data_IF_799105672412
#
_entry.id   IF_799105672412
#
_cell.length_a   1.000
_cell.length_b   1.000
_cell.length_c   1.000
_cell.angle_alpha   90.00
_cell.angle_beta   90.00
_cell.angle_gamma   90.00
#
_symmetry.space_group_name_H-M   'P 1'
#
loop_
_entity.id
_entity.type
_entity.pdbx_description
1 polymer ?
#
# COMPACT_ATOMS: atom_id res chain seq x y z
N UNK A 1 -5.52 4.57 22.45
CA UNK A 1 -4.80 5.76 22.03
C UNK A 1 -5.46 6.37 20.48
N UNK A 2 -4.97 7.49 20.33
CA UNK A 2 -5.45 8.31 19.00
C UNK A 2 -4.17 8.68 18.20
N UNK A 3 -4.24 8.05 16.55
CA UNK A 3 -3.54 8.50 15.96
C UNK A 3 -3.97 9.49 15.00
N UNK A 4 -3.50 10.21 14.46
CA UNK A 4 -4.04 11.77 13.92
C UNK A 4 -2.97 11.76 12.63
N UNK A 5 -3.07 12.00 11.06
CA UNK A 5 -2.60 12.17 9.68
C UNK A 5 -2.01 13.55 9.78
N UNK A 6 -1.08 13.85 9.84
CA UNK A 6 -0.23 15.30 9.95
C UNK A 6 -1.42 16.36 8.60
N UNK A 7 -1.21 17.25 8.74
CA UNK A 7 -1.52 18.36 8.17
C UNK A 7 -0.65 18.66 7.18
N UNK A 8 -0.87 19.09 5.57
CA UNK A 8 0.09 19.63 4.93
C UNK A 8 0.97 20.63 5.15
N UNK A 9 2.02 20.78 4.98
CA UNK A 9 2.51 22.04 5.13
C UNK A 9 2.41 23.09 4.17
N UNK A 10 1.95 24.50 4.03
CA UNK A 10 1.95 25.30 3.17
C UNK A 10 3.09 25.54 2.40
N UNK A 11 4.11 25.28 2.76
CA UNK A 11 5.05 25.61 2.07
C UNK A 11 5.99 24.54 1.70
N UNK A 12 4.77 23.60 1.10
CA UNK A 12 5.30 22.33 0.54
C UNK A 12 5.34 22.18 -1.19
N UNK A 13 6.03 21.58 -1.95
CA UNK A 13 6.03 21.57 -3.35
C UNK A 13 5.67 20.10 -3.55
N UNK A 14 5.52 19.79 -5.09
CA UNK A 14 5.36 18.36 -5.60
C UNK A 14 6.21 17.71 -5.32
N UNK A 15 7.51 17.73 -4.88
CA UNK A 15 8.86 17.03 -4.09
C UNK A 15 8.17 16.43 -2.74
N UNK A 16 7.85 17.52 -2.16
CA UNK A 16 7.67 16.93 -0.65
C UNK A 16 7.18 16.19 -0.40
N UNK A 17 5.92 15.36 -1.05
CA UNK A 17 5.06 14.49 -0.59
C UNK A 17 5.54 13.22 -1.83
N UNK A 18 6.67 12.89 -1.55
CA UNK A 18 7.84 11.46 -2.14
C UNK A 18 7.15 11.54 -3.61
N UNK A 19 7.36 10.40 -4.27
CA UNK A 19 7.63 9.69 -5.66
C UNK A 19 6.93 8.43 -5.33
N UNK A 20 6.23 7.72 -5.95
CA UNK A 20 6.00 6.35 -5.68
C UNK A 20 5.94 6.10 -7.71
N UNK A 21 6.11 4.98 -7.76
CA UNK A 21 6.22 3.80 -8.43
C UNK A 21 5.14 3.12 -8.59
N UNK A 22 4.30 2.96 -9.48
CA UNK A 22 2.86 1.99 -9.59
C UNK A 22 3.17 0.83 -10.52
N UNK A 23 3.43 0.04 -10.27
CA UNK A 23 3.71 -1.40 -11.70
C UNK A 23 1.80 -1.97 -11.64
N UNK A 24 1.16 -2.08 -12.81
CA UNK A 24 -0.19 -2.26 -12.52
C UNK A 24 -0.90 -1.90 -14.14
N UNK A 25 -2.15 -2.88 -14.21
CA UNK A 25 -2.66 -2.82 -15.24
C UNK A 25 -1.72 -3.86 -16.52
N UNK A 26 -2.16 -4.63 -16.46
CA UNK A 26 -1.77 -5.64 -17.68
C UNK A 26 -2.96 -4.80 -18.99
N UNK A 27 -3.15 -5.67 -19.96
CA UNK A 27 -3.64 -5.37 -21.47
C UNK A 27 -5.07 -6.02 -20.68
N UNK A 28 -6.26 -4.67 -21.19
CA UNK A 28 -7.49 -5.04 -20.22
C UNK A 28 -8.11 -4.25 -18.80
N UNK A 29 -6.36 -4.61 -17.84
CA UNK A 29 -6.67 -4.45 -16.78
C UNK A 29 -6.61 -2.44 -16.64
N UNK A 30 -6.49 -2.04 -17.16
CA UNK A 30 -6.32 -0.10 -17.16
C UNK A 30 -7.00 0.55 -15.89
N UNK A 31 -8.39 -0.13 -15.71
CA UNK A 31 -9.37 0.21 -14.46
C UNK A 31 -8.07 0.51 -13.13
N UNK A 32 -7.60 -1.18 -13.19
CA UNK A 32 -7.02 -1.22 -11.35
C UNK A 32 -5.50 -0.21 -11.56
N UNK A 33 -4.99 -0.15 -12.88
CA UNK A 33 -3.92 0.87 -12.97
C UNK A 33 -3.95 2.45 -12.40
N UNK A 34 -5.17 2.61 -12.74
CA UNK A 34 -6.17 4.15 -12.59
C UNK A 34 -6.39 4.36 -11.59
N UNK A 35 -7.78 3.29 -10.94
CA UNK A 35 -7.77 3.03 -9.07
C UNK A 35 -6.17 3.36 -8.12
N UNK A 36 -5.47 2.99 -8.44
CA UNK A 36 -4.22 2.85 -8.05
C UNK A 36 -3.56 3.86 -7.95
N UNK A 37 -3.58 4.60 -9.04
CA UNK A 37 -2.57 5.92 -9.05
C UNK A 37 -4.11 7.34 -8.68
N UNK A 38 -5.13 6.95 -9.05
CA UNK A 38 -5.77 8.12 -8.70
C UNK A 38 -5.68 8.06 -7.48
N UNK A 39 -6.08 7.03 -6.46
CA UNK A 39 -6.04 6.83 -4.80
C UNK A 39 -4.81 7.12 -4.49
N UNK A 40 -3.13 7.16 -5.11
CA UNK A 40 -2.12 7.32 -4.45
C UNK A 40 -2.30 8.96 -4.59
N UNK A 41 -2.60 9.62 -5.61
CA UNK A 41 -2.94 11.21 -5.71
C UNK A 41 -3.93 11.82 -4.45
N UNK A 42 -4.70 11.21 -4.72
CA UNK A 42 -5.96 11.62 -3.80
C UNK A 42 -5.79 11.33 -2.09
N UNK A 43 -4.75 10.61 -2.06
CA UNK A 43 -3.91 10.17 -0.62
C UNK A 43 -2.48 11.15 -0.01
N UNK A 44 -2.82 12.06 -1.02
CA UNK A 44 -1.42 13.39 -0.98
C UNK A 44 0.16 12.94 -1.42
N UNK A 45 0.42 11.77 -2.45
CA UNK A 45 1.18 11.55 -3.03
C UNK A 45 1.60 12.87 -3.89
N UNK A 46 2.82 12.97 -4.20
CA UNK A 46 3.71 14.55 -4.90
C UNK A 46 3.63 14.21 -6.25
N UNK A 47 4.28 12.60 -6.70
CA UNK A 47 4.63 12.72 -8.00
C UNK A 47 4.15 11.34 -8.02
N UNK A 48 3.59 10.34 -9.01
CA UNK A 48 2.99 9.05 -9.59
C UNK A 48 4.02 8.87 -11.12
N UNK A 49 4.33 7.85 -11.11
CA UNK A 49 4.73 7.22 -12.48
C UNK A 49 4.06 6.04 -12.46
N UNK A 50 3.40 5.70 -13.66
CA UNK A 50 2.53 4.42 -13.72
C UNK A 50 3.30 3.91 -14.71
N UNK A 51 3.42 2.30 -14.71
CA UNK A 51 4.32 1.52 -15.44
C UNK A 51 2.97 0.81 -15.20
N UNK A 52 2.57 0.35 -16.89
CA UNK A 52 1.13 -0.33 -17.23
C UNK A 52 1.82 -0.85 -18.53
N UNK A 53 0.78 -2.09 -18.94
CA UNK A 53 0.94 -2.43 -20.62
C UNK A 53 0.45 -1.33 -21.64
N UNK A 54 1.98 -1.69 -22.66
CA UNK A 54 1.47 -0.53 -23.84
C UNK A 54 -0.23 -0.10 -24.64
N UNK A 55 -0.51 -1.01 -24.33
CA UNK A 55 -2.65 -0.87 -24.60
C UNK A 55 -3.07 -0.11 -23.88
N UNK A 56 -2.94 0.25 -22.85
CA UNK A 56 -3.31 1.05 -21.86
C UNK A 56 -2.96 2.55 -21.53
N UNK A 57 -1.75 2.80 -22.44
CA UNK A 57 -0.87 4.14 -22.35
C UNK A 57 -1.70 5.03 -22.47
N UNK A 58 -2.76 5.28 -23.57
CA UNK A 58 -3.54 6.20 -24.02
C UNK A 58 -4.80 6.19 -23.62
N UNK A 59 -5.22 5.39 -22.61
CA UNK A 59 -6.35 5.22 -21.80
C UNK A 59 -5.81 5.80 -20.35
N UNK A 60 -5.04 5.52 -20.27
CA UNK A 60 -4.33 6.13 -18.91
C UNK A 60 -3.92 7.31 -19.04
N UNK A 61 -3.25 7.83 -20.01
CA UNK A 61 -3.04 9.45 -20.56
C UNK A 61 -4.01 10.05 -20.09
N UNK A 62 -5.45 10.05 -21.14
CA UNK A 62 -6.57 10.80 -20.76
C UNK A 62 -7.27 10.44 -19.47
N UNK A 63 -7.05 9.14 -18.61
CA UNK A 63 -8.00 9.32 -17.46
C UNK A 63 -6.82 9.75 -16.01
N UNK A 64 -5.81 9.78 -15.98
CA UNK A 64 -5.38 10.43 -15.07
C UNK A 64 -4.08 11.32 -15.54
N UNK A 65 -3.52 12.61 -16.24
CA UNK A 65 -2.71 13.44 -16.98
C UNK A 65 -1.92 13.52 -16.54
N UNK A 66 -2.10 13.41 -14.53
CA UNK A 66 -1.21 14.10 -13.81
C UNK A 66 0.19 12.77 -13.29
N UNK A 67 -0.57 11.79 -13.89
CA UNK A 67 0.85 10.58 -14.24
C UNK A 67 1.96 10.56 -15.30
N UNK A 68 3.04 10.23 -14.15
CA UNK A 68 3.78 10.04 -15.92
C UNK A 68 3.72 8.80 -16.41
N UNK A 69 3.02 8.46 -17.28
CA UNK A 69 2.88 6.80 -17.88
C UNK A 69 4.46 6.38 -18.37
N UNK A 70 4.67 4.95 -17.91
CA UNK A 70 5.46 4.07 -18.88
C UNK A 70 4.65 3.09 -19.14
N UNK A 71 5.47 2.13 -19.96
CA UNK A 71 5.10 0.81 -20.27
C UNK A 71 5.89 -0.06 -20.22
N UNK A 72 5.49 -1.07 -19.97
CA UNK A 72 6.31 -2.51 -19.62
C UNK A 72 6.58 -3.18 -21.16
N UNK A 73 7.22 -3.97 -21.50
CA UNK A 73 7.20 -4.64 -22.71
C UNK A 73 8.77 -5.61 -22.25
N UNK A 74 7.98 -6.56 -23.35
CA UNK A 74 9.52 -7.48 -23.34
C UNK A 74 11.08 -7.01 -24.17
N UNK A 75 10.67 -6.04 -24.51
CA UNK A 75 12.20 -5.44 -24.87
C UNK A 75 12.67 -4.49 -24.01
N UNK A 76 14.15 -4.95 -23.68
CA UNK A 76 14.80 -5.03 -22.68
C UNK A 76 15.01 -3.15 -22.55
N UNK A 77 15.19 -2.27 -23.98
CA UNK A 77 14.81 -1.43 -23.27
C UNK A 77 14.21 -0.30 -22.31
N UNK A 78 12.87 -1.12 -22.19
CA UNK A 78 11.99 -0.97 -21.26
C UNK A 78 12.05 -1.48 -20.36
N UNK A 79 12.80 -2.61 -20.29
CA UNK A 79 13.20 -2.88 -18.74
C UNK A 79 14.28 -2.08 -17.83
N UNK A 80 14.95 -1.86 -19.06
CA UNK A 80 15.48 -0.20 -18.03
C UNK A 80 15.46 0.93 -18.01
N UNK A 81 14.35 1.58 -18.74
CA UNK A 81 13.35 2.30 -18.09
C UNK A 81 12.86 2.25 -16.92
N UNK A 82 12.24 0.84 -16.71
CA UNK A 82 11.57 0.47 -15.62
C UNK A 82 12.51 0.29 -14.36
N UNK A 83 13.75 -0.21 -14.70
CA UNK A 83 14.96 -0.06 -13.65
C UNK A 83 15.36 1.45 -12.86
N UNK A 84 15.54 2.29 -14.09
CA UNK A 84 15.17 3.37 -13.56
C UNK A 84 14.13 4.08 -13.18
N UNK A 85 12.98 4.03 -12.74
CA UNK A 85 11.82 4.54 -12.47
C UNK A 85 11.78 3.50 -10.98
N UNK A 86 12.79 2.45 -10.85
CA UNK A 86 12.43 1.98 -9.55
C UNK A 86 13.60 2.70 -8.34
N UNK A 87 14.43 3.31 -9.63
CA UNK A 87 15.69 3.83 -8.60
C UNK A 87 14.92 5.35 -8.19
N UNK A 88 14.23 6.02 -8.81
CA UNK A 88 13.61 7.09 -8.87
C UNK A 88 12.77 7.31 -7.72
N UNK A 89 12.22 6.09 -7.68
CA UNK A 89 10.66 6.11 -6.10
C UNK A 89 11.15 6.32 -5.54
N UNK A 90 10.50 6.62 -4.03
CA UNK A 90 10.45 6.87 -2.56
C UNK A 90 9.02 5.96 -2.06
N UNK A 91 8.80 5.13 -2.86
CA UNK A 91 7.72 4.11 -3.02
C UNK A 91 7.44 3.38 -3.63
N UNK A 92 7.03 2.02 -3.49
CA UNK A 92 7.16 1.42 -4.85
C UNK A 92 5.51 0.15 -4.63
N UNK A 93 4.42 0.37 -5.57
CA UNK A 93 3.64 -0.14 -5.01
C UNK A 93 3.45 -1.44 -6.30
N UNK A 94 3.83 -2.93 -6.37
CA UNK A 94 2.85 -3.80 -7.11
C UNK A 94 2.12 -4.59 -7.15
N UNK A 95 1.29 -4.68 -8.31
CA UNK A 95 0.42 -5.93 -9.00
C UNK A 95 -1.12 -5.69 -8.53
N UNK A 96 -1.87 -4.81 -8.97
CA UNK A 96 -2.80 -4.40 -8.93
C UNK A 96 -3.11 -4.31 -10.39
N UNK A 97 -3.97 -5.81 -11.17
CA UNK A 97 -4.45 -5.98 -12.57
C UNK A 97 -3.10 -6.46 -13.21
N UNK A 98 -2.22 -6.41 -12.80
CA UNK A 98 -0.74 -6.99 -13.53
C UNK A 98 -0.48 -8.40 -14.34
N UNK A 99 -1.83 -9.05 -13.80
CA UNK A 99 -1.70 -10.07 -14.53
C UNK A 99 -0.60 -11.45 -13.60
N UNK A 100 -0.85 -12.65 -14.09
CA UNK A 100 0.32 -14.13 -13.63
C UNK A 100 1.02 -14.30 -14.13
N UNK A 101 1.46 -13.57 -15.71
CA UNK A 101 2.16 -14.24 -16.47
C UNK A 101 3.83 -14.05 -16.60
N UNK A 102 4.70 -14.77 -17.45
CA UNK A 102 5.90 -14.81 -17.30
C UNK A 102 6.68 -12.71 -17.44
N UNK A 103 5.97 -12.08 -18.00
CA UNK A 103 6.51 -10.36 -17.69
C UNK A 103 6.10 -10.17 -16.49
N UNK A 104 5.20 -9.86 -16.20
CA UNK A 104 4.52 -9.78 -14.65
C UNK A 104 5.64 -10.25 -13.90
N UNK A 105 5.73 -11.93 -13.87
CA UNK A 105 6.75 -12.52 -13.24
C UNK A 105 8.58 -11.49 -13.35
N UNK A 106 8.72 -11.25 -13.99
CA UNK A 106 10.12 -11.25 -14.51
C UNK A 106 10.19 -9.73 -13.34
N UNK A 107 9.10 -8.68 -13.77
CA UNK A 107 9.20 -7.37 -13.61
C UNK A 107 8.61 -7.62 -11.66
N UNK A 108 8.42 -8.14 -11.08
CA UNK A 108 7.87 -8.32 -10.04
C UNK A 108 9.59 -9.11 -9.02
N UNK A 109 9.91 -9.98 -9.90
CA UNK A 109 11.87 -10.04 -9.40
C UNK A 109 12.49 -9.28 -9.84
N UNK A 110 12.41 -8.37 -10.60
CA UNK A 110 13.17 -6.68 -11.01
C UNK A 110 13.01 -6.09 -9.65
N UNK A 111 11.69 -5.89 -8.89
CA UNK A 111 11.67 -4.92 -8.48
C UNK A 111 12.15 -5.38 -7.41
N UNK A 112 11.99 -6.50 -6.90
CA UNK A 112 12.64 -7.24 -5.18
C UNK A 112 13.75 -7.12 -5.72
N UNK A 113 14.78 -7.20 -6.48
CA UNK A 113 15.83 -7.10 -6.59
C UNK A 113 16.90 -5.90 -6.64
N UNK A 114 16.16 -4.73 -7.16
CA UNK A 114 16.80 -3.72 -7.53
C UNK A 114 16.18 -2.69 -6.44
N UNK A 115 14.56 -3.05 -5.86
CA UNK A 115 14.13 -1.80 -4.84
C UNK A 115 15.05 -1.41 -3.72
N UNK A 116 14.75 -0.90 -2.97
CA UNK A 116 15.13 -0.35 -2.16
C UNK A 116 14.85 0.45 -0.91
N UNK A 117 13.44 0.84 -1.43
CA UNK A 117 12.57 1.68 -0.55
C UNK A 117 10.91 1.49 -0.13
N UNK A 118 10.55 1.64 0.30
CA UNK A 118 8.98 0.82 0.99
C UNK A 118 8.53 -0.05 -0.50
N UNK A 119 8.19 -1.29 -0.15
CA UNK A 119 7.02 -2.13 -1.21
C UNK A 119 5.82 -2.48 -0.88
N UNK A 120 4.89 -1.96 -1.23
CA UNK A 120 3.44 -2.93 -1.41
C UNK A 120 3.31 -3.82 -2.53
N UNK A 121 3.11 -5.12 -2.04
CA UNK A 121 2.63 -5.79 -3.34
C UNK A 121 1.10 -6.19 -2.88
N UNK A 122 0.03 -6.27 -3.41
CA UNK A 122 -1.50 -6.70 -3.44
C UNK A 122 -1.43 -7.39 -4.81
N UNK A 123 -3.20 -7.65 -4.90
CA UNK A 123 -3.79 -8.50 -6.19
C UNK A 123 -3.00 -9.66 -6.38
N UNK A 124 -2.37 -9.70 -8.00
CA UNK A 124 -1.48 -10.28 -8.97
C UNK A 124 -0.09 -10.44 -8.29
N UNK A 125 0.15 -9.49 -7.52
CA UNK A 125 1.70 -9.82 -7.20
C UNK A 125 1.46 -10.51 -6.08
N UNK A 126 0.67 -10.97 -4.93
CA UNK A 126 0.76 -12.18 -4.02
C UNK A 126 0.35 -13.72 -4.91
N UNK A 127 -0.43 -13.01 -6.11
CA UNK A 127 -0.87 -14.20 -6.54
C UNK A 127 0.93 -15.27 -7.06
N UNK A 128 1.51 -13.80 -8.17
CA UNK A 128 3.12 -14.64 -7.85
C UNK A 128 3.98 -14.96 -7.23
N UNK A 129 3.97 -14.48 -6.21
CA UNK A 129 4.68 -14.79 -4.45
C UNK A 129 3.94 -16.34 -4.33
N UNK A 130 2.92 -16.85 -4.45
CA UNK A 130 2.54 -17.81 -3.84
C UNK A 130 2.35 -19.08 -4.80
N UNK A 131 2.86 -18.72 -6.42
CA UNK A 131 3.40 -19.79 -7.02
C UNK A 131 4.41 -19.94 -7.07
N UNK A 132 5.59 -19.42 -7.08
CA UNK A 132 7.09 -18.72 -7.19
C UNK A 132 7.66 -19.06 -5.57
N UNK A 133 8.58 -19.83 -4.98
CA UNK A 133 9.26 -20.01 -4.26
C UNK A 133 10.30 -18.97 -4.03
N UNK A 134 11.23 -18.63 -5.57
CA UNK A 134 12.29 -17.95 -5.51
C UNK A 134 11.79 -16.66 -5.41
N UNK A 135 10.93 -16.08 -6.13
CA UNK A 135 10.20 -15.12 -5.55
C UNK A 135 9.42 -14.98 -4.14
N UNK A 136 9.17 -15.76 -3.67
CA UNK A 136 9.11 -15.73 -1.66
C UNK A 136 10.52 -15.61 -1.30
N UNK A 137 11.49 -16.19 -1.80
CA UNK A 137 12.81 -15.82 -1.05
C UNK A 137 13.31 -14.40 -1.25
N UNK A 138 13.30 -14.32 -2.79
CA UNK A 138 12.96 -12.62 -2.92
C UNK A 138 12.56 -11.64 -1.62
N UNK A 139 11.22 -11.94 -1.18
CA UNK A 139 10.29 -11.09 -0.83
C UNK A 139 10.79 -11.08 0.50
N UNK A 140 10.82 -12.00 0.93
CA UNK A 140 11.67 -12.35 2.66
C UNK A 140 12.66 -11.55 2.72
N UNK A 141 13.88 -11.98 1.80
CA UNK A 141 15.43 -11.06 1.33
C UNK A 141 15.23 -9.37 1.99
N UNK A 142 14.01 -9.20 0.70
CA UNK A 142 13.77 -7.69 1.19
C UNK A 142 13.10 -7.15 2.18
N UNK A 143 12.29 -8.08 2.82
CA UNK A 143 11.75 -7.28 4.06
C UNK A 143 12.55 -7.55 5.26
N UNK A 144 13.94 -8.30 4.98
CA UNK A 144 14.69 -7.69 6.43
C UNK A 144 15.94 -7.03 5.59
N UNK A 145 15.55 -6.02 4.45
CA UNK A 145 16.59 -4.32 3.95
C UNK A 145 15.38 -3.58 4.14
N UNK A 146 14.29 -3.55 3.34
CA UNK A 146 13.32 -2.51 3.42
C UNK A 146 12.13 -3.06 3.84
N UNK A 147 11.39 -1.63 4.16
CA UNK A 147 9.81 -2.54 4.48
C UNK A 147 8.64 -2.72 3.34
N UNK A 148 8.35 -3.94 3.83
CA UNK A 148 7.55 -4.74 2.58
C UNK A 148 6.00 -4.46 3.27
N UNK A 149 5.09 -4.22 2.32
CA UNK A 149 3.57 -4.13 2.70
C UNK A 149 3.22 -5.65 2.24
N UNK A 150 2.42 -6.60 2.44
CA UNK A 150 1.77 -7.68 1.67
C UNK A 150 0.00 -7.25 2.24
N UNK A 151 -0.80 -7.25 1.34
CA UNK A 151 -1.96 -6.97 1.74
C UNK A 151 -3.11 -7.76 1.21
N UNK A 152 -3.17 -9.21 1.30
CA UNK A 152 -3.38 -10.23 1.07
C UNK A 152 -5.16 -10.35 1.66
N UNK A 153 -6.20 -10.23 0.92
CA UNK A 153 -7.53 -11.12 1.28
C UNK A 153 -7.65 -12.35 1.31
N UNK A 154 -8.29 -12.83 2.49
CA UNK A 154 -8.28 -14.44 2.85
C UNK A 154 -7.91 -15.16 1.59
N UNK A 155 -8.66 -15.13 0.39
CA UNK A 155 -8.18 -16.25 -0.07
C UNK A 155 -6.78 -16.53 -0.98
N UNK A 156 -6.08 -15.17 -1.15
CA UNK A 156 -4.39 -15.05 -1.40
C UNK A 156 -3.90 -15.22 -0.05
N UNK A 157 -4.84 -15.03 0.80
CA UNK A 157 -3.72 -15.23 1.88
C UNK A 157 -3.96 -16.73 2.44
N UNK A 158 -4.84 -17.12 1.67
CA UNK A 158 -4.76 -18.76 1.56
C UNK A 158 -3.75 -19.60 1.02
N UNK A 159 -3.73 -18.88 -0.06
CA UNK A 159 -2.63 -19.33 -1.48
C UNK A 159 -1.22 -19.30 -0.88
N UNK A 160 -1.18 -17.95 -0.13
CA UNK A 160 0.08 -17.67 -0.18
C UNK A 160 0.87 -18.07 1.33
N UNK A 161 -0.23 -18.46 2.20
CA UNK A 161 0.24 -19.75 2.99
C UNK A 161 0.19 -20.31 3.40
N UNK A 162 -0.27 -21.42 2.15
CA UNK A 162 -0.52 -22.61 1.89
C UNK A 162 -1.69 -23.46 3.04
N UNK A 163 -2.70 -22.67 3.85
CA UNK A 163 -3.40 -22.88 4.68
C UNK A 163 -4.38 -22.79 3.99
N UNK A 164 -5.60 -23.48 4.36
CA UNK A 164 -6.98 -23.62 4.35
C UNK A 164 -8.05 -22.51 4.65
N UNK A 165 -8.81 -22.67 3.91
CA UNK A 165 -9.54 -20.96 4.13
C UNK A 165 -10.51 -21.02 5.68
N UNK A 166 -10.63 -22.53 6.10
CA UNK A 166 -10.98 -23.43 7.20
C UNK A 166 -9.95 -22.99 8.65
N UNK A 167 -8.33 -23.44 8.53
CA UNK A 167 -7.50 -22.82 9.13
C UNK A 167 -6.84 -21.33 9.33
N UNK A 168 -7.16 -20.64 8.25
CA UNK A 168 -7.51 -19.38 8.32
C UNK A 168 -8.79 -18.53 9.22
N UNK A 169 -9.49 -19.28 9.08
CA UNK A 169 -10.81 -19.00 9.55
C UNK A 169 -10.96 -19.28 11.68
N UNK A 170 -9.98 -20.44 11.77
CA UNK A 170 -9.83 -21.28 13.09
C UNK A 170 -9.02 -19.87 13.91
N UNK A 171 -7.59 -19.84 13.03
CA UNK A 171 -6.63 -19.99 13.95
C UNK A 171 -6.03 -18.43 13.04
N UNK A 172 -6.56 -17.51 12.30
CA UNK A 172 -6.07 -16.48 11.47
C UNK A 172 -5.08 -15.45 11.94
N UNK A 173 -5.40 -14.73 13.30
CA UNK A 173 -4.41 -14.25 13.80
C UNK A 173 -3.21 -14.91 14.27
N UNK A 174 -3.25 -16.24 14.54
CA UNK A 174 -1.87 -16.62 14.74
C UNK A 174 -1.44 -17.54 13.86
N UNK A 175 -1.77 -17.49 12.43
CA UNK A 175 -1.00 -17.93 11.05
C UNK A 175 -0.80 -16.40 10.64
N UNK A 176 -0.89 -15.45 10.77
CA UNK A 176 -1.16 -14.11 10.06
C UNK A 176 0.42 -13.24 10.95
N UNK A 177 0.56 -13.62 12.07
CA UNK A 177 1.51 -13.32 13.32
C UNK A 177 2.87 -13.85 12.78
N UNK A 178 2.60 -15.19 12.75
CA UNK A 178 4.11 -16.12 11.92
C UNK A 178 4.83 -15.85 10.26
N UNK A 179 3.16 -15.40 9.97
CA UNK A 179 3.89 -15.00 8.64
C UNK A 179 4.37 -13.96 8.16
N UNK A 180 3.66 -12.56 9.27
CA UNK A 180 4.38 -11.64 9.30
C UNK A 180 6.11 -11.19 9.56
N UNK A 181 6.16 -11.99 10.69
CA UNK A 181 7.43 -12.28 10.93
C UNK A 181 8.57 -13.23 10.11
N UNK A 182 8.02 -14.18 9.23
CA UNK A 182 9.25 -14.93 8.57
C UNK A 182 9.22 -14.52 7.00
N UNK A 183 8.28 -13.61 6.72
CA UNK A 183 8.33 -12.71 5.91
C UNK A 183 9.03 -10.99 6.22
N UNK A 184 9.24 -10.96 7.29
CA UNK A 184 9.46 -8.99 7.50
C UNK A 184 8.63 -8.41 7.32
N UNK A 185 7.26 -8.32 7.27
CA UNK A 185 6.47 -7.42 6.67
C UNK A 185 5.61 -6.94 7.41
N UNK A 186 4.76 -5.73 7.01
CA UNK A 186 3.62 -5.43 7.50
C UNK A 186 2.72 -5.88 6.53
N UNK A 187 1.91 -7.04 7.41
CA UNK A 187 0.79 -7.56 6.82
C UNK A 187 -0.48 -7.70 7.25
N UNK A 188 -1.21 -7.06 6.08
CA UNK A 188 -2.84 -6.15 6.23
C UNK A 188 -3.64 -7.55 5.71
N UNK A 189 -3.91 -8.80 6.55
CA UNK A 189 -5.37 -9.55 5.77
C UNK A 189 -6.23 -8.85 6.17
N UNK A 190 -7.09 -8.68 5.06
CA UNK A 190 -8.23 -7.72 4.63
C UNK A 190 -9.37 -9.13 4.79
N UNK A 191 -10.45 -8.67 5.12
CA UNK A 191 -11.19 -9.17 5.60
C UNK A 191 -12.51 -7.87 5.98
N UNK A 192 -13.57 -8.77 6.85
CA UNK A 192 -14.46 -7.51 7.11
C UNK A 192 -14.07 -7.35 8.28
N UNK A 193 -13.45 -7.71 8.83
CA UNK A 193 -12.38 -7.36 10.03
C UNK A 193 -10.92 -7.66 10.06
N UNK A 194 -10.69 -6.54 9.50
CA UNK A 194 -8.87 -6.59 8.90
C UNK A 194 -8.05 -6.11 10.16
N UNK A 195 -7.12 -7.16 9.94
CA UNK A 195 -6.22 -7.14 10.78
C UNK A 195 -4.68 -6.50 10.44
N UNK A 196 -4.02 -5.34 10.62
CA UNK A 196 -2.59 -4.96 10.76
C UNK A 196 -1.21 -5.88 11.73
N UNK A 197 -0.68 -6.84 10.92
CA UNK A 197 0.35 -7.50 12.16
C UNK A 197 1.57 -6.93 11.35
N UNK A 198 2.69 -6.62 12.35
CA UNK A 198 4.02 -6.26 12.20
C UNK A 198 4.83 -7.14 11.83
N UNK A 199 6.02 -6.28 11.33
CA UNK A 199 7.33 -7.09 11.07
C UNK A 199 8.06 -8.61 12.02
N UNK A 200 7.67 -8.20 13.06
CA UNK A 200 7.71 -9.20 14.55
C UNK A 200 6.52 -9.97 15.12
N UNK A 201 5.85 -9.87 14.02
CA UNK A 201 4.75 -10.84 14.08
C UNK A 201 4.05 -10.49 15.37
N UNK A 202 3.36 -8.88 15.87
CA UNK A 202 2.78 -8.23 16.48
C UNK A 202 1.24 -8.09 16.20
N UNK A 203 0.08 -8.07 16.39
CA UNK A 203 -0.65 -7.97 16.66
C UNK A 203 -1.04 -6.42 16.46
N UNK A 204 -1.28 -5.21 15.86
CA UNK A 204 -0.83 -3.68 16.07
C UNK A 204 -2.08 -3.05 15.54
N UNK A 205 -3.21 -4.05 15.13
CA UNK A 205 -4.73 -2.82 15.15
C UNK A 205 -5.37 -4.40 14.12
N UNK A 206 -6.69 -4.17 15.20
CA UNK A 206 -7.41 -5.32 14.46
C UNK A 206 -8.85 -4.47 14.41
N UNK A 207 -9.24 -4.05 13.01
CA UNK A 207 -10.66 -3.42 12.24
C UNK A 207 -12.06 -4.67 12.34
N UNK A 208 -12.63 -3.85 13.49
CA UNK A 208 -13.77 -4.55 13.67
C UNK A 208 -14.72 -3.89 12.64
N UNK A 209 -14.49 -2.89 11.87
CA UNK A 209 -15.69 -2.44 11.66
C UNK A 209 -16.24 -2.29 10.02
N UNK A 210 -16.97 -2.96 9.02
CA UNK A 210 -17.10 -2.77 7.87
C UNK A 210 -18.00 -2.10 7.15
N UNK A 211 -17.81 -1.65 5.71
CA UNK A 211 -18.53 -0.53 5.14
C UNK A 211 -18.89 -1.54 3.67
N UNK A 212 -19.81 -2.23 3.75
CA UNK A 212 -20.67 -2.84 2.51
C UNK A 212 -20.53 -2.29 1.43
N UNK A 213 -20.39 -0.76 1.00
CA UNK A 213 -19.95 -0.08 -0.25
C UNK A 213 -18.45 -0.29 -0.77
N UNK A 214 -17.46 -1.07 0.34
CA UNK A 214 -15.94 -1.50 -0.28
C UNK A 214 -16.40 -2.54 -1.24
N UNK A 215 -17.56 -3.26 -1.09
CA UNK A 215 -17.66 -4.58 -1.78
C UNK A 215 -18.02 -4.39 -3.34
N UNK A 216 -16.92 -3.91 -3.97
CA UNK A 216 -16.95 -3.61 -5.31
C UNK A 216 -15.59 -3.78 -5.83
N UNK A 217 -15.32 -4.12 -7.11
CA UNK A 217 -14.26 -4.34 -8.22
C UNK A 217 -13.17 -3.06 -8.03
N UNK A 218 -12.34 -2.88 -7.75
CA UNK A 218 -11.54 -1.91 -8.00
C UNK A 218 -11.01 -0.88 -6.30
N UNK A 219 -12.03 -1.82 -5.21
CA UNK A 219 -11.85 -1.16 -3.80
C UNK A 219 -10.74 -1.41 -3.24
N UNK A 220 -9.91 -2.53 -3.62
CA UNK A 220 -8.31 -2.98 -3.79
C UNK A 220 -7.53 -1.83 -3.75
N UNK A 221 -7.67 -1.90 -4.87
CA UNK A 221 -6.43 -0.67 -5.76
C UNK A 221 -6.71 0.25 -5.15
N UNK A 222 -7.79 0.72 -5.19
CA UNK A 222 -8.04 1.97 -4.35
C UNK A 222 -7.46 2.43 -2.66
N UNK A 223 -7.29 1.13 -2.36
CA UNK A 223 -6.79 0.66 -1.03
C UNK A 223 -5.07 1.01 -0.96
N UNK A 224 -4.84 0.07 -2.03
CA UNK A 224 -2.88 0.00 -2.50
C UNK A 224 -2.25 1.26 -2.41
N UNK A 225 -3.39 2.16 -3.67
CA UNK A 225 -2.86 3.26 -3.59
C UNK A 225 -3.12 4.20 -2.66
N UNK A 226 -3.93 4.19 -1.85
CA UNK A 226 -3.98 4.91 -0.40
C UNK A 226 -2.74 4.75 0.38
N UNK A 227 -2.60 3.31 0.33
CA UNK A 227 -1.98 3.62 1.61
C UNK A 227 0.20 3.95 1.14
N UNK A 228 -0.02 4.01 -0.11
CA UNK A 228 1.16 4.43 -0.59
C UNK A 228 1.09 6.28 -0.44
N UNK A 229 0.28 7.11 -0.55
CA UNK A 229 0.02 8.09 -0.56
C UNK A 229 0.05 8.28 1.11
N UNK A 230 -0.43 7.89 1.80
CA UNK A 230 -0.57 8.11 3.62
C UNK A 230 1.22 7.84 3.69
N UNK A 231 1.48 6.53 3.22
CA UNK A 231 2.92 6.67 3.64
C UNK A 231 3.91 7.73 3.63
N UNK A 232 3.67 8.35 2.45
CA UNK A 232 4.32 9.41 1.58
C UNK A 232 4.44 10.38 2.55
N UNK A 233 3.10 10.82 3.13
CA UNK A 233 2.51 12.08 3.74
C UNK A 233 3.69 11.80 5.50
N UNK A 234 3.53 10.65 5.91
CA UNK A 234 4.22 10.36 7.16
C UNK A 234 5.28 10.33 7.48
N UNK A 235 5.98 10.16 6.43
CA UNK A 235 7.40 10.03 5.84
C UNK A 235 8.01 11.54 5.96
N UNK A 236 7.41 12.35 4.91
CA UNK A 236 7.35 13.84 4.99
C UNK A 236 7.68 14.60 6.19
N UNK A 237 6.61 14.15 6.94
CA UNK A 237 6.27 14.98 8.57
C UNK A 237 7.60 14.24 9.51
N UNK A 238 7.82 13.16 8.61
CA UNK A 238 9.16 12.73 10.06
C UNK A 238 10.46 13.53 9.69
N UNK A 239 10.81 13.62 8.20
CA UNK A 239 11.90 14.28 7.47
C UNK A 239 12.38 15.49 8.10
N UNK A 240 10.66 15.93 8.32
CA UNK A 240 10.35 17.67 8.66
C UNK A 240 10.54 17.68 10.19
N UNK A 241 10.38 16.79 10.66
CA UNK A 241 10.57 17.03 12.46
C UNK A 241 12.19 17.08 12.53
N UNK A 242 12.79 15.57 12.16
CA UNK A 242 14.58 15.60 11.80
C UNK A 242 14.74 16.85 11.79
N UNK A 243 14.61 17.96 10.66
CA UNK A 243 15.43 18.96 10.34
C UNK A 243 15.14 19.86 11.53
N UNK A 244 14.01 19.72 12.22
CA UNK A 244 13.81 21.07 13.01
C UNK A 244 14.39 20.45 14.50
N UNK A 245 14.57 19.37 14.80
CA UNK A 245 15.20 18.76 16.15
C UNK A 245 14.46 18.34 17.27
N UNK A 246 12.51 18.13 16.76
CA UNK A 246 11.93 18.05 17.41
C UNK A 246 11.86 16.15 17.65
N UNK A 247 12.28 15.58 18.67
CA UNK A 247 11.66 14.60 18.92
C UNK A 247 10.17 14.03 18.90
N UNK A 248 9.98 12.28 17.80
CA UNK A 248 8.75 12.31 17.43
C UNK A 248 8.16 11.43 18.91
N UNK A 249 7.31 11.59 19.72
CA UNK A 249 6.40 10.63 20.63
C UNK A 249 5.22 10.23 20.05
N UNK A 250 5.44 9.43 19.15
CA UNK A 250 4.27 9.03 18.40
C UNK A 250 4.54 6.98 18.27
N UNK A 251 3.61 6.42 19.22
CA UNK A 251 2.77 5.04 19.70
C UNK A 251 4.09 4.78 20.30
N UNK A 252 4.42 4.21 21.35
CA UNK A 252 5.30 3.47 22.02
C UNK A 252 4.65 1.98 22.03
N UNK A 253 5.81 1.48 20.96
CA UNK A 253 5.63 -0.31 21.24
C UNK A 253 6.03 -0.61 22.49
N UNK A 254 5.65 -1.13 22.80
CA UNK A 254 5.93 -2.17 24.16
C UNK A 254 7.14 -2.72 24.10
N UNK A 255 8.32 -2.15 25.14
CA UNK A 255 9.59 -2.10 25.21
C UNK A 255 10.71 -1.52 24.13
N UNK A 256 10.98 -0.30 24.35
CA UNK A 256 12.38 0.25 24.10
C UNK A 256 12.90 1.32 24.95
N UNK A 257 13.79 0.80 25.74
CA UNK A 257 14.85 1.68 26.36
C UNK A 257 15.42 3.28 25.67
N UNK A 258 15.81 4.35 25.74
CA UNK A 258 15.24 5.69 25.52
C UNK A 258 16.20 6.05 24.92
N UNK A 259 17.32 5.20 24.26
CA UNK A 259 18.21 5.92 23.37
C UNK A 259 18.65 4.83 22.01
N UNK A 260 18.56 6.02 21.66
CA UNK A 260 18.35 5.95 19.67
C UNK A 260 17.21 5.10 19.15
N UNK A 261 16.20 4.95 18.92
CA UNK A 261 15.38 4.44 18.22
C UNK A 261 16.07 4.31 16.80
N UNK A 262 16.34 3.07 16.16
CA UNK A 262 16.92 2.55 15.31
C UNK A 262 16.19 2.92 14.34
N UNK A 263 16.90 3.35 12.85
CA UNK A 263 16.03 3.92 11.13
C UNK A 263 15.03 2.65 11.10
N UNK A 264 15.56 1.68 11.51
CA UNK A 264 14.66 0.53 10.86
C UNK A 264 13.24 0.24 11.47
N UNK A 265 13.94 0.25 12.82
CA UNK A 265 12.20 0.32 14.02
C UNK A 265 11.68 1.95 14.26
N UNK A 266 12.36 3.06 13.27
CA UNK A 266 11.10 4.25 13.38
C UNK A 266 10.50 4.21 11.66
N UNK A 267 10.59 3.05 10.59
CA UNK A 267 10.30 3.36 9.45
C UNK A 267 9.10 2.06 9.38
N UNK A 268 9.47 1.19 10.59
CA UNK A 268 8.73 -0.25 11.00
C UNK A 268 7.35 0.28 11.31
N UNK A 269 7.02 1.59 12.53
CA UNK A 269 6.53 2.04 13.23
C UNK A 269 5.64 2.91 12.33
N UNK A 270 6.51 4.28 11.94
CA UNK A 270 5.49 4.30 10.35
C UNK A 270 4.77 3.83 9.55
N UNK A 271 5.12 2.57 9.11
CA UNK A 271 4.43 1.69 8.17
C UNK A 271 3.41 1.40 8.65
N UNK A 272 3.28 0.77 10.01
CA UNK A 272 2.46 0.94 11.00
C UNK A 272 0.78 1.87 10.99
N UNK A 273 1.46 2.60 11.63
CA UNK A 273 0.48 3.81 11.48
C UNK A 273 -0.03 4.04 9.92
N UNK A 274 0.95 4.28 9.04
CA UNK A 274 0.00 4.24 7.33
C UNK A 274 -0.73 3.20 7.40
N UNK A 275 -0.58 1.82 7.74
CA UNK A 275 -1.21 0.30 7.46
C UNK A 275 -2.65 0.89 8.01
N UNK A 276 -2.83 0.97 9.25
CA UNK A 276 -3.69 1.57 9.97
C UNK A 276 -4.66 2.61 9.31
N UNK A 277 -4.12 3.91 9.66
CA UNK A 277 -4.44 5.18 8.84
C UNK A 277 -5.50 4.93 7.40
N UNK A 278 -4.63 4.01 6.70
CA UNK A 278 -5.05 3.45 5.00
C UNK A 278 -6.36 2.43 5.64
N UNK A 279 -7.14 2.02 6.53
CA UNK A 279 -7.32 0.78 6.75
C UNK A 279 -9.05 1.63 7.13
N UNK A 280 -8.62 2.72 8.08
CA UNK A 280 -9.22 4.13 8.61
C UNK A 280 -10.29 4.55 7.51
N UNK A 281 -8.89 5.08 6.94
CA UNK A 281 -9.43 6.06 5.54
C UNK A 281 -10.38 5.58 4.52
N UNK A 282 -10.01 4.17 4.24
CA UNK A 282 -11.13 3.54 3.28
C UNK A 282 -12.21 2.98 3.38
N UNK A 283 -12.96 3.07 4.58
CA UNK A 283 -13.96 3.24 5.69
C UNK A 283 -15.25 4.36 5.22
N UNK A 284 -13.77 5.55 6.46
CA UNK A 284 -14.65 6.62 6.23
C UNK A 284 -15.00 7.38 4.42
N UNK A 285 -13.76 6.85 3.25
CA UNK A 285 -14.25 7.00 2.03
C UNK A 285 -15.28 6.25 1.31
N UNK A 286 -15.54 5.35 1.82
CA UNK A 286 -16.85 4.38 1.41
C UNK A 286 -17.73 4.88 1.93
N UNK A 287 -18.07 4.94 3.04
CA UNK A 287 -19.13 5.50 4.26
C UNK A 287 -19.49 7.29 3.48
N UNK A 288 -18.70 7.89 3.03
CA UNK A 288 -18.84 9.29 2.72
C UNK A 288 -19.30 8.57 1.10
N UNK A 289 -18.47 7.88 0.40
CA UNK A 289 -19.64 7.92 -1.17
C UNK A 289 -21.08 7.04 -0.84
N UNK A 290 -21.06 5.90 0.13
CA UNK A 290 -22.37 5.88 0.34
C UNK A 290 -23.54 7.02 0.22
N UNK A 291 -23.45 7.60 1.49
CA UNK A 291 -23.80 8.96 1.66
C UNK A 291 -24.29 9.44 0.10
N UNK A 292 -23.81 9.73 -0.67
CA UNK A 292 -23.82 10.47 -1.91
C UNK A 292 -24.50 9.69 -2.82
N UNK A 293 -23.85 7.89 -3.03
CA UNK A 293 -24.52 7.32 -3.79
C UNK A 293 -24.99 6.05 -3.85
N UNK A 294 -25.52 5.73 -2.35
CA UNK A 294 -26.17 5.18 -1.82
C UNK A 294 -25.54 3.84 -1.74
N UNK A 295 -25.22 3.27 -0.47
CA UNK A 295 -24.56 1.45 -0.59
C UNK A 295 -24.26 0.95 -2.14
N UNK A 296 -25.19 0.52 -2.78
CA UNK A 296 -26.02 -0.55 -4.25
C UNK A 296 -25.37 0.44 -5.08
N UNK A 297 -24.90 1.93 -5.33
CA UNK A 297 -24.54 2.58 -6.23
C UNK A 297 -23.23 3.33 -6.25
N UNK A 298 -22.50 2.77 -5.34
CA UNK A 298 -20.73 3.25 -4.57
C UNK A 298 -20.00 2.50 -5.62
N UNK A 299 -18.74 2.92 -6.94
CA UNK A 299 -18.29 2.89 -7.48
C UNK A 299 -16.79 2.93 -6.97
N UNK A 300 -16.10 1.94 -7.26
CA UNK A 300 -14.04 2.21 -6.99
C UNK A 300 -13.64 3.72 -7.34
N UNK A 301 -14.53 4.43 -7.97
CA UNK A 301 -13.16 5.50 -8.38
C UNK A 301 -14.84 6.77 -7.20
N UNK A 302 -15.83 6.49 -6.97
CA UNK A 302 -16.56 7.58 -5.94
C UNK A 302 -15.75 7.20 -4.53
N UNK A 303 -15.18 6.21 -4.15
CA UNK A 303 -14.19 5.60 -2.91
C UNK A 303 -13.37 6.72 -3.29
N UNK A 304 -12.49 6.57 -4.49
CA UNK A 304 -11.30 7.28 -4.71
C UNK A 304 -11.54 8.72 -4.51
N UNK A 305 -12.09 9.29 -5.06
CA UNK A 305 -12.64 10.94 -5.23
C UNK A 305 -13.00 10.82 -3.65
N UNK A 306 -14.07 10.31 -2.69
CA UNK A 306 -13.97 10.68 -1.41
C UNK A 306 -12.72 10.29 -0.35
N UNK A 307 -11.75 9.88 -1.06
CA UNK A 307 -10.52 9.88 -0.09
C UNK A 307 -10.01 11.11 0.59
N UNK A 308 -9.88 11.92 0.11
CA UNK A 308 -9.28 13.45 0.61
C UNK A 308 -10.18 14.27 1.55
N UNK A 309 -11.62 13.67 1.43
CA UNK A 309 -12.16 14.28 2.95
C UNK A 309 -11.98 13.19 4.07
N UNK A 310 -11.72 12.24 3.57
CA UNK A 310 -11.61 11.02 4.42
C UNK A 310 -10.39 11.54 5.37
N UNK A 311 -9.61 11.80 4.05
CA UNK A 311 -7.94 12.49 5.09
C UNK A 311 -8.39 13.66 5.93
N UNK A 312 -9.33 14.27 5.51
CA UNK A 312 -9.11 15.91 6.50
C UNK A 312 -9.96 15.17 7.70
N UNK A 313 -10.48 13.99 7.43
CA UNK A 313 -11.37 13.59 8.65
C UNK A 313 -10.55 13.15 9.72
N UNK A 314 -9.16 11.77 9.14
CA UNK A 314 -8.73 11.70 9.86
C UNK A 314 -7.42 12.90 10.29
N UNK A 315 -7.36 13.93 9.93
CA UNK A 315 -6.32 15.08 10.49
C UNK A 315 -7.29 15.41 12.00
N UNK A 316 -8.43 15.79 11.48
CA UNK A 316 -9.41 16.74 12.81
C UNK A 316 -9.63 16.19 13.92
N UNK A 317 -10.15 14.85 13.32
CA UNK A 317 -11.11 13.21 14.57
C UNK A 317 -9.45 12.77 15.20
N UNK A 318 -8.41 12.26 14.28
CA UNK A 318 -7.46 10.89 14.54
C UNK A 318 -8.70 9.68 13.77
N UNK A 319 -7.94 8.62 14.47
CA UNK A 319 -8.41 7.20 14.65
C UNK A 319 -8.35 6.71 16.14
N UNK A 320 -8.97 5.85 16.76
CA UNK A 320 -8.82 5.22 18.21
C UNK A 320 -7.76 4.06 17.66
N UNK A 321 -6.99 3.59 18.07
CA UNK A 321 -6.58 2.34 18.44
C UNK A 321 -6.92 1.78 20.32
N UNK A 322 -8.06 0.89 19.88
CA UNK A 322 -7.82 0.16 21.14
C UNK A 322 -6.64 -0.96 21.31
#
# INVERSE_FOLDING_TARGET
MKIFLPKRNQASHKGSYGKCLILAGAEGMAGAAYFAALSAYRSGTGLVKLCSAKENLGILQTLIPEAIILSFSKEKEHFKEVENAIEWADFLLFGPGMGTGEEAKELLRLVLEKGRVPLLIDADGLNLLSRDSALQALAKAYGRKSLLFLTPHLMEFSRLSGKSLTEIENQGGKIAKSFGKEYHCILLLKSHDTMVISPEGELVYHRKKSCAALSKGGSGDVFAGSLAGIYLILEEESKRKEKVGLSQEMMPLKNSDKEKEDKTAKQIRQGCIAAILSCEAQILSGELAAKEWGEHGVLAGNIANAMGKALELLEEQGCSID
#
